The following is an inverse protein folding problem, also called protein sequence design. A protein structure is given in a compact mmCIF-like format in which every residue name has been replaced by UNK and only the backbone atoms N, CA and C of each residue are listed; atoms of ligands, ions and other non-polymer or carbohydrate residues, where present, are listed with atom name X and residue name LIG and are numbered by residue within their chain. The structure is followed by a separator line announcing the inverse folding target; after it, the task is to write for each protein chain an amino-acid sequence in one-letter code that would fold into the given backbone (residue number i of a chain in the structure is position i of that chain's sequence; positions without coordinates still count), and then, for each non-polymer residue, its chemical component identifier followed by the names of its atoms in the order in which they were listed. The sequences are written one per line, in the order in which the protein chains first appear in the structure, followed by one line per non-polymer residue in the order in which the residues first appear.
data_IF_341855809395
#
_entry.id   IF_341855809395
#
_cell.length_a   1.000
_cell.length_b   1.000
_cell.length_c   1.000
_cell.angle_alpha   90.00
_cell.angle_beta   90.00
_cell.angle_gamma   90.00
#
_symmetry.space_group_name_H-M   'P 1'
#
loop_
_entity.id
_entity.type
_entity.pdbx_description
1 polymer ?
#
# COMPACT_ATOMS: atom_id res chain seq x y z
N UNK A 1 1.26 -3.89 -8.34
CA UNK A 1 2.19 -3.96 -6.80
C UNK A 1 3.04 -5.08 -7.65
N UNK A 2 3.80 -5.14 -7.92
CA UNK A 2 4.86 -6.33 -8.31
C UNK A 2 5.28 -6.77 -7.22
N UNK A 3 6.36 -5.54 -6.50
CA UNK A 3 7.11 -5.87 -5.64
C UNK A 3 6.53 -6.51 -4.53
N UNK A 4 5.08 -6.03 -4.11
CA UNK A 4 4.23 -6.72 -2.41
C UNK A 4 4.17 -8.09 -2.92
N UNK A 5 4.33 -8.66 -4.46
CA UNK A 5 3.73 -10.29 -4.37
C UNK A 5 4.68 -10.50 -4.92
N UNK A 6 6.11 -10.26 -5.15
CA UNK A 6 7.16 -10.48 -5.50
C UNK A 6 7.98 -10.74 -3.71
N UNK A 7 7.33 -10.74 -2.77
CA UNK A 7 8.07 -10.90 -1.31
C UNK A 7 7.11 -11.80 -0.91
N UNK A 8 6.17 -11.85 -1.27
CA UNK A 8 4.95 -12.49 -0.37
C UNK A 8 5.09 -14.06 -0.85
N UNK A 9 5.16 -14.11 -2.45
CA UNK A 9 5.36 -15.22 -2.85
C UNK A 9 6.76 -15.60 -2.98
N UNK A 10 7.89 -15.62 -2.35
CA UNK A 10 9.38 -14.90 -2.39
C UNK A 10 9.59 -15.37 -3.77
N UNK A 11 9.23 -14.66 -4.48
CA UNK A 11 9.72 -15.47 -6.55
C UNK A 11 10.03 -13.78 -7.16
N UNK A 12 11.25 -14.14 -7.86
CA UNK A 12 12.00 -12.76 -8.17
C UNK A 12 10.62 -12.00 -9.05
N UNK A 13 10.80 -10.87 -9.17
CA UNK A 13 9.96 -10.25 -10.47
C UNK A 13 9.91 -10.42 -11.79
N UNK A 14 11.55 -10.72 -11.91
CA UNK A 14 11.76 -10.88 -13.63
C UNK A 14 11.01 -12.70 -13.80
N UNK A 15 11.06 -13.21 -12.98
CA UNK A 15 10.47 -14.66 -12.99
C UNK A 15 9.04 -14.11 -12.64
N UNK A 16 8.30 -13.75 -12.48
CA UNK A 16 6.87 -13.10 -12.41
C UNK A 16 6.41 -12.95 -13.85
N UNK A 17 7.21 -11.94 -14.35
CA UNK A 17 7.09 -10.81 -15.56
C UNK A 17 7.43 -11.72 -16.92
N UNK A 18 8.00 -12.95 -16.91
CA UNK A 18 8.30 -13.97 -17.54
C UNK A 18 7.57 -14.16 -19.25
N UNK A 19 5.90 -13.89 -18.51
CA UNK A 19 4.99 -14.11 -19.59
C UNK A 19 4.37 -12.42 -19.97
N UNK A 20 4.86 -11.67 -19.68
CA UNK A 20 4.29 -10.28 -19.54
C UNK A 20 5.08 -9.24 -20.87
N UNK A 21 4.66 -9.34 -22.06
CA UNK A 21 5.24 -7.91 -22.72
C UNK A 21 5.76 -6.80 -21.88
N UNK A 22 5.07 -6.24 -21.34
CA UNK A 22 5.19 -4.58 -20.96
C UNK A 22 4.89 -5.01 -19.39
N UNK A 23 5.83 -4.08 -18.17
CA UNK A 23 4.91 -3.97 -17.13
C UNK A 23 4.80 -2.37 -16.84
N UNK A 24 4.20 -2.33 -15.74
CA UNK A 24 4.19 -0.77 -15.01
C UNK A 24 3.88 -0.81 -13.98
N UNK A 25 5.21 -0.32 -13.15
CA UNK A 25 4.74 -0.27 -11.62
C UNK A 25 5.24 1.33 -10.90
N UNK A 26 4.56 1.91 -9.60
CA UNK A 26 4.81 2.73 -8.89
C UNK A 26 6.59 2.46 -7.81
N UNK A 27 6.45 3.63 -7.94
CA UNK A 27 7.72 3.91 -6.85
C UNK A 27 7.37 4.48 -5.84
N UNK A 28 6.39 5.51 -6.22
CA UNK A 28 5.80 6.42 -5.05
C UNK A 28 4.52 5.85 -4.12
N UNK A 29 4.77 4.43 -3.79
CA UNK A 29 3.65 3.43 -2.87
C UNK A 29 4.47 2.98 -1.95
N UNK A 30 4.30 1.32 -1.93
CA UNK A 30 5.44 1.00 -0.72
C UNK A 30 7.28 1.07 -1.00
N UNK A 31 7.36 1.64 -2.37
CA UNK A 31 8.93 1.43 -2.30
C UNK A 31 9.30 3.07 -2.07
N UNK A 32 8.02 3.63 -1.12
CA UNK A 32 8.37 5.31 -0.42
C UNK A 32 9.22 6.29 -1.36
N UNK A 33 9.48 6.18 -2.63
CA UNK A 33 9.60 7.84 -3.62
C UNK A 33 8.72 8.44 -3.36
N UNK A 34 9.52 9.88 -3.38
CA UNK A 34 8.35 11.15 -3.50
C UNK A 34 7.34 10.94 -4.74
N UNK A 35 8.15 10.92 -5.54
CA UNK A 35 7.16 10.64 -7.47
C UNK A 35 7.77 9.86 -7.95
N UNK A 36 7.21 8.81 -8.88
CA UNK A 36 7.66 8.29 -10.04
C UNK A 36 6.71 6.76 -10.17
N UNK A 37 6.83 6.95 -11.44
CA UNK A 37 6.46 5.26 -11.58
C UNK A 37 7.62 5.18 -13.41
N UNK A 38 7.58 3.70 -12.76
CA UNK A 38 8.93 3.05 -14.52
C UNK A 38 7.26 1.99 -14.95
N UNK A 39 7.82 2.29 -16.49
CA UNK A 39 6.96 1.38 -17.77
C UNK A 39 8.76 0.96 -18.33
N UNK A 40 8.26 -0.56 -18.80
CA UNK A 40 9.08 -1.16 -19.11
C UNK A 40 8.65 -2.48 -19.94
N UNK A 41 9.61 -2.89 -21.05
CA UNK A 41 8.83 -3.65 -22.01
C UNK A 41 10.56 -3.65 -22.87
N UNK A 42 10.08 -3.97 -24.32
CA UNK A 42 11.31 -4.04 -25.59
C UNK A 42 11.29 -2.87 -25.99
N UNK A 43 12.66 -2.23 -26.33
CA UNK A 43 13.34 -1.18 -27.02
C UNK A 43 12.19 -0.81 -28.05
N UNK A 44 11.60 -1.36 -28.62
CA UNK A 44 10.82 -0.90 -29.61
C UNK A 44 9.22 0.17 -28.95
N UNK A 45 8.88 -0.80 -27.50
CA UNK A 45 8.09 -0.23 -26.78
C UNK A 45 8.16 0.81 -25.73
N UNK A 46 9.49 1.35 -25.52
CA UNK A 46 10.13 2.26 -24.93
C UNK A 46 9.89 2.89 -25.65
N UNK A 47 10.71 2.82 -26.97
CA UNK A 47 10.33 4.18 -27.88
C UNK A 47 9.11 4.61 -27.99
N UNK A 48 8.06 4.02 -28.20
CA UNK A 48 6.97 4.77 -29.04
C UNK A 48 6.18 5.36 -27.13
N UNK A 49 6.47 4.56 -26.29
CA UNK A 49 6.05 5.31 -24.62
C UNK A 49 7.26 6.39 -24.37
N UNK A 50 7.70 6.37 -25.14
CA UNK A 50 8.52 7.99 -24.66
C UNK A 50 8.08 8.94 -25.56
N UNK A 51 7.87 9.01 -26.65
CA UNK A 51 6.68 9.65 -27.73
C UNK A 51 5.38 10.14 -27.23
N UNK A 52 4.53 8.88 -26.69
CA UNK A 52 3.41 9.59 -25.77
C UNK A 52 3.44 10.47 -24.34
N UNK A 53 4.52 9.83 -23.90
CA UNK A 53 5.09 10.58 -22.54
C UNK A 53 5.46 12.14 -23.05
N UNK A 54 5.89 12.44 -24.12
CA UNK A 54 6.40 13.79 -24.60
C UNK A 54 4.80 14.26 -24.81
N UNK A 55 3.99 13.46 -25.48
CA UNK A 55 2.42 14.07 -26.24
C UNK A 55 1.69 13.97 -25.04
N UNK A 56 1.38 13.87 -23.55
CA UNK A 56 0.62 13.94 -22.73
C UNK A 56 1.46 14.60 -21.40
N UNK A 57 2.52 15.63 -21.52
CA UNK A 57 3.23 15.85 -20.97
C UNK A 57 3.77 15.91 -19.83
N UNK A 58 4.40 14.24 -19.84
CA UNK A 58 5.11 13.64 -18.34
C UNK A 58 6.97 13.70 -19.19
N UNK A 59 7.41 14.70 -19.87
CA UNK A 59 9.04 14.73 -20.51
C UNK A 59 9.46 16.20 -19.75
N UNK A 60 9.56 15.41 -18.10
CA UNK A 60 10.24 16.51 -17.28
C UNK A 60 11.55 16.57 -17.39
N UNK A 61 11.98 18.05 -17.08
CA UNK A 61 13.94 18.21 -17.65
C UNK A 61 14.74 17.46 -16.52
N UNK A 62 15.01 18.09 -15.36
CA UNK A 62 16.06 17.78 -14.49
C UNK A 62 15.16 16.71 -13.67
N UNK A 63 14.73 15.84 -13.84
CA UNK A 63 13.94 14.82 -13.55
C UNK A 63 15.34 13.78 -12.44
N UNK A 64 16.21 13.92 -12.89
CA UNK A 64 17.16 12.92 -12.32
C UNK A 64 17.67 12.91 -10.40
N UNK A 65 17.19 13.98 -9.73
CA UNK A 65 16.93 13.77 -8.17
C UNK A 65 15.79 12.88 -8.02
N UNK A 66 14.56 12.71 -9.10
CA UNK A 66 13.74 11.87 -8.53
C UNK A 66 14.05 10.60 -8.74
N UNK A 67 14.98 10.25 -10.07
CA UNK A 67 15.39 9.22 -10.60
C UNK A 67 16.20 8.61 -9.50
N UNK A 68 16.70 9.49 -9.18
CA UNK A 68 17.98 9.24 -7.64
C UNK A 68 16.84 8.06 -6.89
N UNK A 69 16.01 8.91 -6.06
CA UNK A 69 15.16 8.11 -5.05
C UNK A 69 14.50 7.18 -5.56
N UNK A 70 14.11 6.55 -6.61
CA UNK A 70 14.03 5.62 -7.38
C UNK A 70 15.01 4.56 -7.48
N UNK A 71 16.24 4.69 -7.67
CA UNK A 71 17.45 3.78 -7.32
C UNK A 71 17.54 3.24 -6.09
N UNK A 72 17.10 4.18 -5.16
CA UNK A 72 17.48 3.81 -3.86
C UNK A 72 16.46 3.02 -3.57
N UNK A 73 15.35 3.52 -3.84
CA UNK A 73 14.31 2.59 -3.55
C UNK A 73 14.04 1.15 -4.01
N UNK A 74 14.48 1.12 -4.98
CA UNK A 74 14.47 -0.69 -5.88
C UNK A 74 16.12 -1.56 -5.25
N UNK A 75 17.32 -0.64 -5.00
CA UNK A 75 18.19 -1.33 -4.10
C UNK A 75 18.49 -1.81 -2.93
N UNK A 76 17.10 -0.78 -2.20
CA UNK A 76 17.13 -0.95 -0.55
C UNK A 76 15.93 -1.05 -0.13
N UNK A 77 14.60 -0.64 -0.57
CA UNK A 77 13.18 -0.81 0.13
C UNK A 77 12.51 -1.91 -0.41
N UNK A 78 12.92 -3.35 -1.19
CA UNK A 78 12.01 -3.89 -1.57
C UNK A 78 11.98 -5.10 -0.73
N UNK A 79 12.53 -5.01 -0.09
CA UNK A 79 12.37 -6.72 0.81
C UNK A 79 11.90 -6.50 2.15
N UNK A 80 12.02 -4.64 2.59
CA UNK A 80 11.18 -4.56 3.78
C UNK A 80 9.55 -4.49 3.37
N UNK A 81 9.37 -4.37 2.45
CA UNK A 81 7.76 -4.75 2.52
C UNK A 81 7.13 -5.66 3.21
N UNK A 82 8.28 -6.90 3.34
CA UNK A 82 7.46 -7.96 4.66
C UNK A 82 7.37 -7.59 5.59
N UNK A 83 7.82 -6.18 6.00
CA UNK A 83 7.61 -5.56 7.65
C UNK A 83 6.32 -5.35 7.33
N UNK A 84 5.69 -4.16 6.32
CA UNK A 84 4.05 -3.89 6.08
C UNK A 84 3.09 -5.01 5.75
N UNK A 85 3.86 -6.08 5.31
CA UNK A 85 3.12 -7.51 5.45
C UNK A 85 2.25 -7.88 6.96
N UNK A 86 3.94 -8.25 7.73
CA UNK A 86 3.62 -8.33 8.77
C UNK A 86 2.57 -7.29 9.98
N UNK A 87 3.37 -6.14 9.18
CA UNK A 87 2.31 -5.09 10.29
C UNK A 87 0.33 -5.25 9.66
N UNK A 88 0.50 -5.35 8.53
CA UNK A 88 -0.99 -5.57 8.20
C UNK A 88 -1.74 -6.75 8.81
N UNK A 89 -0.95 -8.27 8.16
CA UNK A 89 -1.41 -9.48 9.35
C UNK A 89 -1.71 -9.12 10.95
N UNK A 90 -0.85 -8.50 11.52
CA UNK A 90 -1.10 -8.02 13.21
C UNK A 90 -2.49 -6.94 12.72
N UNK A 91 -2.46 -6.42 12.12
CA UNK A 91 -3.72 -5.37 12.58
C UNK A 91 -4.92 -6.24 11.68
N UNK A 92 -4.94 -7.03 10.80
CA UNK A 92 -5.90 -7.90 10.45
C UNK A 92 -5.95 -8.71 11.64
N UNK A 93 -5.65 -9.42 11.95
CA UNK A 93 -5.55 -10.39 13.70
C UNK A 93 -6.11 -9.63 15.03
N UNK A 94 -5.61 -8.37 15.00
CA UNK A 94 -6.28 -7.59 16.12
C UNK A 94 -7.50 -6.59 15.55
N UNK A 95 -8.25 -6.59 14.29
CA UNK A 95 -9.28 -6.31 14.32
C UNK A 95 -10.43 -7.24 13.92
N UNK A 96 -10.12 -8.51 13.50
CA UNK A 96 -10.79 -9.66 14.36
C UNK A 96 -11.64 -9.80 15.30
N UNK A 97 -11.39 -9.54 16.27
CA UNK A 97 -11.20 -9.64 17.60
C UNK A 97 -12.04 -8.51 18.50
N UNK A 98 -12.28 -7.00 17.08
CA UNK A 98 -13.31 -6.11 17.81
C UNK A 98 -14.81 -6.55 17.21
N UNK A 99 -15.32 -6.34 18.09
CA UNK A 99 -17.25 -6.80 17.93
C UNK A 99 -17.80 -5.61 16.97
N UNK A 100 -18.62 -5.80 15.96
CA UNK A 100 -19.02 -5.14 15.06
C UNK A 100 -17.83 -4.93 13.69
N UNK A 101 -16.43 -5.86 13.48
CA UNK A 101 -16.04 -5.95 12.86
C UNK A 101 -15.74 -6.58 12.00
N UNK A 102 -15.69 -6.69 10.47
CA UNK A 102 -15.63 -8.33 9.95
C UNK A 102 -14.27 -8.38 8.96
N UNK A 103 -13.28 -9.42 9.49
CA UNK A 103 -12.17 -9.75 8.52
C UNK A 103 -11.87 -10.59 8.92
N UNK A 104 -11.47 -11.24 7.26
CA UNK A 104 -10.94 -12.72 7.74
C UNK A 104 -8.91 -12.56 7.27
N UNK A 105 -8.71 -12.60 8.64
CA UNK A 105 -7.07 -12.17 8.70
C UNK A 105 -6.64 -13.19 7.58
N UNK A 106 -6.74 -14.29 7.03
CA UNK A 106 -5.47 -15.13 6.33
C UNK A 106 -6.12 -14.82 4.90
N UNK A 107 -6.90 -13.71 4.52
CA UNK A 107 -6.89 -13.38 3.37
C UNK A 107 -6.18 -12.25 3.18
N UNK A 108 -5.38 -11.81 4.10
CA UNK A 108 -4.66 -10.78 3.87
C UNK A 108 -2.74 -11.04 3.63
N UNK A 109 -2.68 -11.04 2.35
CA UNK A 109 -1.68 -11.49 1.76
C UNK A 109 -0.15 -10.22 1.82
N UNK A 110 -0.74 -9.00 1.59
CA UNK A 110 0.16 -7.99 1.57
C UNK A 110 -0.03 -7.45 2.55
N UNK A 111 0.31 -5.43 2.13
CA UNK A 111 0.15 -4.82 3.10
C UNK A 111 -1.67 -3.96 2.72
N UNK A 112 -2.35 -4.55 2.56
CA UNK A 112 -4.03 -4.44 2.49
C UNK A 112 -4.57 -5.13 3.08
N UNK A 113 -5.66 -4.29 4.71
CA UNK A 113 -6.35 -4.59 5.13
C UNK A 113 -7.92 -4.34 4.76
N UNK A 114 -8.57 -5.23 4.16
CA UNK A 114 -10.29 -4.78 4.01
C UNK A 114 -10.81 -5.44 4.91
N UNK A 115 -11.80 -4.98 5.62
CA UNK A 115 -12.88 -5.02 6.64
C UNK A 115 -14.03 -4.54 6.78
N UNK A 116 -14.99 -5.16 6.99
CA UNK A 116 -16.56 -4.35 7.32
C UNK A 116 -16.15 -3.78 8.83
N UNK A 117 -17.20 -2.88 8.54
CA UNK A 117 -17.64 -2.16 9.91
C UNK A 117 -18.86 -2.06 9.93
N UNK A 118 -19.50 -2.61 10.85
CA UNK A 118 -20.91 -1.73 11.32
C UNK A 118 -21.12 -1.33 12.79
N UNK A 119 -21.45 -0.55 12.77
CA UNK A 119 -21.86 0.44 13.51
C UNK A 119 -23.07 1.62 13.33
N UNK A 120 -23.88 2.09 14.54
CA UNK A 120 -25.17 2.56 14.33
C UNK A 120 -24.82 4.22 13.98
N UNK A 121 -23.56 4.43 13.83
CA UNK A 121 -22.95 5.79 13.96
C UNK A 121 -22.11 5.93 13.19
N UNK A 122 -21.48 5.49 12.04
CA UNK A 122 -20.02 5.62 11.60
C UNK A 122 -18.99 6.95 11.20
N UNK A 123 -20.69 8.09 10.95
CA UNK A 123 -19.69 9.19 11.38
C UNK A 123 -19.26 9.42 12.52
N UNK A 124 -19.35 9.35 13.21
CA UNK A 124 -19.13 9.56 15.03
C UNK A 124 -17.73 8.84 14.84
N UNK A 125 -18.15 7.90 14.62
CA UNK A 125 -16.93 6.56 14.85
C UNK A 125 -15.71 7.47 13.98
N UNK A 126 -16.33 7.30 12.40
CA UNK A 126 -14.79 8.61 11.46
C UNK A 126 -14.47 9.84 12.43
N UNK A 127 -15.11 10.39 13.12
CA UNK A 127 -14.92 11.56 13.80
C UNK A 127 -13.89 11.34 15.09
N UNK A 128 -13.86 10.57 15.60
CA UNK A 128 -13.34 9.80 16.86
C UNK A 128 -11.86 9.10 16.31
N UNK A 129 -11.85 8.50 15.66
CA UNK A 129 -10.61 7.97 14.43
C UNK A 129 -9.55 9.37 14.72
N UNK A 130 -10.30 9.92 13.36
CA UNK A 130 -9.70 11.09 12.81
C UNK A 130 -9.24 11.81 13.81
N UNK A 131 -9.87 12.61 15.08
CA UNK A 131 -9.71 13.44 16.44
C UNK A 131 -8.62 12.49 17.23
N UNK A 132 -8.17 11.23 17.14
CA UNK A 132 -6.88 10.47 17.45
C UNK A 132 -5.78 10.17 16.43
N UNK A 133 -6.00 10.92 15.68
CA UNK A 133 -5.11 10.88 14.48
C UNK A 133 -5.65 9.59 13.48
N UNK A 134 -6.24 8.96 13.15
CA UNK A 134 -6.00 7.31 12.11
C UNK A 134 -7.20 7.67 11.26
N UNK A 135 -6.51 7.66 10.32
CA UNK A 135 -6.69 8.39 8.95
C UNK A 135 -7.13 7.19 8.28
N UNK A 136 -8.52 7.26 7.39
CA UNK A 136 -8.61 5.78 6.07
C UNK A 136 -9.95 5.32 6.51
N UNK A 137 -11.08 6.02 7.81
CA UNK A 137 -11.90 5.69 8.29
C UNK A 137 -13.03 5.81 6.70
N UNK A 138 -14.00 5.18 6.72
CA UNK A 138 -15.03 5.39 5.71
C UNK A 138 -16.31 5.53 5.44
N UNK A 139 -17.27 6.11 5.16
CA UNK A 139 -18.57 6.28 5.16
C UNK A 139 -19.75 4.81 4.72
N UNK A 140 -18.57 3.95 4.16
CA UNK A 140 -19.70 2.83 3.69
C UNK A 140 -18.81 1.61 4.40
N UNK A 141 -19.67 0.42 4.39
CA UNK A 141 -19.25 -0.34 5.17
C UNK A 141 -17.99 -0.94 4.86
N UNK A 142 -17.62 -1.00 3.85
CA UNK A 142 -16.12 -1.67 3.69
C UNK A 142 -15.02 -0.35 3.89
N UNK A 143 -13.94 -0.75 4.77
CA UNK A 143 -12.63 0.14 4.60
C UNK A 143 -11.81 -0.50 4.01
N UNK A 144 -10.82 0.40 4.32
CA UNK A 144 -9.63 -0.09 3.43
C UNK A 144 -8.36 0.69 4.41
N UNK A 145 -8.15 0.11 5.26
CA UNK A 145 -6.33 0.14 5.90
C UNK A 145 -4.99 -0.22 5.14
N UNK A 146 -4.00 0.36 4.93
CA UNK A 146 -2.97 0.12 3.86
C UNK A 146 -1.80 0.50 4.92
N UNK A 147 -0.65 -0.59 5.39
CA UNK A 147 0.78 -0.50 5.90
C UNK A 147 1.38 -0.15 5.07
N UNK A 148 2.54 0.58 5.57
CA UNK A 148 3.59 1.47 4.72
C UNK A 148 5.08 1.80 5.85
N UNK A 149 6.01 1.97 5.20
CA UNK A 149 7.38 2.30 6.00
C UNK A 149 7.18 3.13 6.74
N UNK A 150 6.08 4.02 6.89
CA UNK A 150 5.72 5.60 7.80
C UNK A 150 4.70 4.96 9.12
N UNK A 151 4.24 3.30 9.04
CA UNK A 151 3.86 2.77 9.94
C UNK A 151 4.33 1.55 10.55
N UNK A 152 4.47 1.81 11.96
CA UNK A 152 5.34 0.45 12.75
C UNK A 152 4.49 -0.01 13.19
N UNK A 153 4.85 -0.73 14.23
CA UNK A 153 4.21 -2.05 15.08
C UNK A 153 3.39 -1.41 16.00
N UNK A 154 3.95 -0.46 16.72
CA UNK A 154 3.23 0.11 17.84
C UNK A 154 2.22 1.15 17.21
N UNK A 155 2.38 1.74 16.22
CA UNK A 155 0.99 2.31 15.71
C UNK A 155 0.19 1.42 15.14
N UNK A 156 0.35 0.23 14.84
CA UNK A 156 -0.58 -1.14 14.29
C UNK A 156 -1.66 -1.32 16.11
N UNK A 157 -1.38 -1.17 17.32
CA UNK A 157 -0.89 -1.00 18.72
C UNK A 157 -2.40 -0.10 19.01
N UNK A 158 -1.26 0.98 18.79
CA UNK A 158 -2.44 1.93 18.92
C UNK A 158 -3.55 2.42 18.33
N UNK A 159 -3.73 1.83 16.92
CA UNK A 159 -4.85 1.66 16.16
C UNK A 159 -5.95 1.11 16.85
N UNK A 160 -5.54 -0.31 17.14
CA UNK A 160 -6.53 -0.94 17.37
C UNK A 160 -7.22 -0.98 19.32
N UNK A 161 -6.27 0.38 19.89
CA UNK A 161 -7.06 -0.27 20.93
C UNK A 161 -7.98 1.21 20.64
N UNK A 162 -7.58 2.38 20.08
CA UNK A 162 -8.46 3.53 19.90
C UNK A 162 -9.82 2.68 19.30
N UNK A 163 -9.54 1.81 18.45
CA UNK A 163 -10.91 1.51 17.32
C UNK A 163 -11.83 0.58 18.24
N UNK A 164 -11.11 -0.34 19.26
CA UNK A 164 -11.88 -1.03 20.07
C UNK A 164 -12.46 0.17 20.73
N UNK A 165 -11.68 0.76 21.99
CA UNK A 165 -12.40 1.82 22.55
C UNK A 165 -13.89 2.66 22.13
N UNK A 166 -13.64 2.53 20.57
CA UNK A 166 -14.63 3.58 19.61
C UNK A 166 -15.84 3.02 19.11
N UNK A 167 -15.40 1.81 19.33
CA UNK A 167 -16.70 1.01 18.70
C UNK A 167 -17.93 0.00 20.40
N UNK A 168 -16.90 0.47 21.42
CA UNK A 168 -17.85 0.69 22.59
C UNK A 168 -18.64 1.01 22.97
N UNK A 169 -18.30 2.84 22.10
CA UNK A 169 -19.13 3.62 23.01
C UNK A 169 -20.05 4.25 22.27
#
# INVERSE_FOLDING_TARGET
RIFNAAVKLETPVDEMLKEADTVSFCLSKGLSCPVGSIVAGTYEFVEEARRWRKMVGGGMRQAGFLAAAGIVALDQMVDRLAEDHANAKKLAEGLSKIDGVTIDPDSVDTNLVFFEVEHPNKNELMKKLESNGIKGASPYSRWRFVTHYGVDSEDIDYVLEVMANAMTS
#
